data_IF_655008374860
#
_entry.id   IF_655008374860
#
_cell.length_a   1.000
_cell.length_b   1.000
_cell.length_c   1.000
_cell.angle_alpha   90.00
_cell.angle_beta   90.00
_cell.angle_gamma   90.00
#
_symmetry.space_group_name_H-M   'P 1'
#
loop_
_entity.id
_entity.type
_entity.pdbx_description
1 polymer ?
#
# COMPACT_ATOMS: atom_id res chain seq x y z
N UNK A 1 -2.70 1.85 13.79
CA UNK A 1 -4.07 1.92 13.03
C UNK A 1 -3.41 1.63 11.44
N UNK A 2 -2.16 2.00 10.80
CA UNK A 2 -1.24 1.56 9.57
C UNK A 2 -1.67 0.61 9.29
N UNK A 3 -1.75 -0.67 10.16
CA UNK A 3 -1.61 -2.15 9.91
C UNK A 3 -3.77 -2.67 9.77
N UNK A 4 -4.11 -1.97 8.96
CA UNK A 4 -5.61 -2.38 8.82
C UNK A 4 -6.31 -1.61 7.36
N UNK A 5 -5.53 -0.55 7.12
CA UNK A 5 -5.50 0.54 5.95
C UNK A 5 -4.49 -0.31 4.51
N UNK A 6 -5.29 -0.98 3.34
CA UNK A 6 -5.21 -1.81 2.30
C UNK A 6 -3.70 -0.71 1.73
N UNK A 7 -3.87 0.72 1.83
CA UNK A 7 -3.11 1.88 1.23
C UNK A 7 -1.96 1.63 1.56
N UNK A 8 -2.22 1.50 3.47
CA UNK A 8 -0.43 1.87 4.34
C UNK A 8 0.03 0.36 4.16
N UNK A 9 -0.99 -0.32 4.46
CA UNK A 9 0.70 -2.09 4.58
C UNK A 9 0.81 -2.44 3.76
N UNK A 10 -0.21 -2.42 2.34
CA UNK A 10 0.04 -3.31 1.22
C UNK A 10 0.35 -1.68 -0.18
N UNK A 11 -0.19 -0.90 -0.37
CA UNK A 11 -0.06 -0.44 -1.81
C UNK A 11 1.11 0.76 -1.72
N UNK A 12 1.15 1.36 -0.58
CA UNK A 12 2.19 2.33 -0.06
C UNK A 12 3.64 1.91 -0.72
N UNK A 13 3.55 0.65 -0.05
CA UNK A 13 5.08 0.15 -0.04
C UNK A 13 5.69 0.15 -2.18
N UNK A 14 4.88 -0.85 -2.42
CA UNK A 14 4.74 -1.05 -4.15
C UNK A 14 4.96 0.39 -5.05
N UNK A 15 3.85 1.62 -4.33
CA UNK A 15 4.25 2.69 -5.09
C UNK A 15 5.16 3.43 -4.93
N UNK A 16 6.38 3.25 -3.44
CA UNK A 16 7.50 4.26 -3.32
C UNK A 16 8.40 3.26 -3.85
N UNK A 17 8.52 1.95 -3.88
CA UNK A 17 9.29 1.16 -4.03
C UNK A 17 9.57 1.44 -6.08
N UNK A 18 7.91 1.52 -6.88
CA UNK A 18 8.45 1.57 -8.30
C UNK A 18 8.79 3.05 -8.17
N UNK A 19 8.36 3.95 -7.72
CA UNK A 19 8.58 5.56 -8.25
C UNK A 19 10.24 6.12 -7.48
N UNK A 20 10.37 5.49 -6.28
CA UNK A 20 11.81 5.76 -5.76
C UNK A 20 13.28 5.21 -6.90
N UNK A 21 13.06 4.47 -7.65
CA UNK A 21 13.66 3.56 -8.60
C UNK A 21 14.75 4.97 -9.46
N UNK A 22 13.82 5.89 -9.78
CA UNK A 22 14.33 7.07 -10.68
C UNK A 22 14.11 8.48 -9.51
N UNK A 23 15.03 8.94 -9.76
CA UNK A 23 15.43 10.52 -9.10
C UNK A 23 14.35 11.48 -9.94
N UNK A 24 13.27 12.17 -9.12
CA UNK A 24 11.97 13.07 -9.63
C UNK A 24 13.20 14.79 -9.34
N UNK A 25 13.02 15.43 -10.82
CA UNK A 25 12.91 16.21 -10.93
C UNK A 25 12.65 17.93 -9.98
N UNK A 26 10.94 17.39 -9.66
CA UNK A 26 10.58 18.25 -8.90
C UNK A 26 9.26 17.35 -8.26
N UNK A 27 8.51 18.00 -7.78
CA UNK A 27 7.42 17.27 -6.65
C UNK A 27 6.60 16.94 -7.31
N UNK A 28 6.06 18.17 -8.81
CA UNK A 28 5.11 17.46 -10.22
C UNK A 28 5.32 16.23 -10.74
N UNK A 29 6.71 16.34 -10.96
CA UNK A 29 7.43 14.87 -11.45
C UNK A 29 6.99 13.52 -10.54
N UNK A 30 7.53 14.12 -9.49
CA UNK A 30 6.97 12.59 -8.20
C UNK A 30 5.38 12.50 -8.16
N UNK A 31 4.80 13.46 -8.09
CA UNK A 31 3.27 13.14 -8.28
C UNK A 31 2.45 12.59 -9.39
N UNK A 32 3.50 12.90 -10.27
CA UNK A 32 3.14 12.18 -11.72
C UNK A 32 3.04 10.52 -11.72
N UNK A 33 4.42 10.34 -11.28
CA UNK A 33 4.90 9.23 -11.45
C UNK A 33 4.18 8.12 -10.55
N UNK A 34 3.97 8.90 -9.19
CA UNK A 34 2.96 7.76 -8.16
C UNK A 34 1.31 7.61 -9.02
N UNK A 35 0.93 8.32 -9.88
CA UNK A 35 -0.13 8.52 -10.37
C UNK A 35 -0.26 7.72 -11.45
N UNK A 36 1.18 7.62 -12.29
CA UNK A 36 1.19 6.24 -13.38
C UNK A 36 1.75 5.15 -12.50
N UNK A 37 2.36 5.27 -11.64
CA UNK A 37 2.57 3.42 -10.93
C UNK A 37 1.13 3.03 -10.33
N UNK A 38 0.13 3.96 -9.98
CA UNK A 38 -1.20 3.67 -9.27
C UNK A 38 -1.97 2.83 -10.52
N UNK A 39 -2.34 3.70 -11.80
CA UNK A 39 -2.50 3.00 -13.15
C UNK A 39 -2.14 1.73 -13.59
N UNK A 40 -1.22 1.47 -13.51
CA UNK A 40 -0.49 0.68 -13.75
C UNK A 40 -0.33 -0.41 -13.03
N UNK A 41 -0.64 -0.31 -11.71
CA UNK A 41 -1.08 -1.58 -10.40
C UNK A 41 -2.19 -2.45 -11.10
N UNK A 42 -1.93 -3.77 -10.80
CA UNK A 42 -2.98 -4.78 -11.25
C UNK A 42 -3.98 -4.51 -10.45
N UNK A 43 -5.41 -4.74 -10.75
CA UNK A 43 -6.40 -4.37 -10.02
C UNK A 43 -6.66 -6.08 -9.77
N UNK A 44 -5.90 -6.77 -9.59
CA UNK A 44 -6.07 -8.41 -9.18
C UNK A 44 -5.35 -7.80 -7.59
N UNK A 45 -3.79 -7.17 -7.83
CA UNK A 45 -3.35 -6.87 -6.77
C UNK A 45 -3.67 -6.20 -5.38
N UNK A 46 -4.79 -4.84 -6.01
CA UNK A 46 -5.68 -3.61 -5.48
C UNK A 46 -6.69 -4.54 -4.59
N UNK A 47 -7.29 -5.68 -5.24
CA UNK A 47 -8.50 -6.76 -5.01
C UNK A 47 -8.03 -7.49 -3.65
N UNK A 48 -6.47 -8.62 -3.81
CA UNK A 48 -6.21 -9.27 -2.71
C UNK A 48 -6.18 -8.28 -1.71
N UNK A 49 -4.92 -7.17 -1.83
CA UNK A 49 -4.68 -6.63 -0.54
C UNK A 49 -5.81 -6.06 0.14
N UNK A 50 -7.41 -5.07 -0.22
CA UNK A 50 -8.24 -4.78 -0.07
C UNK A 50 -9.36 -6.78 0.77
N UNK A 51 -8.92 -7.74 0.50
CA UNK A 51 -9.43 -8.90 0.80
C UNK A 51 -8.56 -9.28 1.82
N UNK A 52 -7.60 -8.61 2.26
CA UNK A 52 -6.60 -9.57 3.22
C UNK A 52 -7.39 -8.71 4.65
N UNK A 53 -7.73 -7.50 4.45
CA UNK A 53 -8.01 -6.43 5.43
C UNK A 53 -9.10 -7.34 6.57
N UNK A 54 -9.59 -8.56 6.46
CA UNK A 54 -10.33 -9.31 7.25
C UNK A 54 -9.65 -9.85 8.35
N UNK A 55 -8.03 -11.08 7.22
CA UNK A 55 -7.44 -12.13 8.10
C UNK A 55 -6.46 -10.88 9.26
N UNK A 56 -6.45 -9.33 8.86
CA UNK A 56 -5.69 -8.78 9.68
C UNK A 56 -6.74 -7.78 10.88
N UNK A 57 -7.29 -7.97 10.78
CA UNK A 57 -8.37 -7.56 11.48
C UNK A 57 -8.62 -8.95 12.51
N UNK A 58 -8.70 -10.06 12.07
CA UNK A 58 -8.91 -11.20 12.76
C UNK A 58 -6.88 -11.35 13.90
N UNK A 59 -6.37 -11.04 13.17
CA UNK A 59 -4.93 -11.07 14.16
C UNK A 59 -4.76 -9.69 14.80
N UNK A 60 -5.10 -8.74 14.61
CA UNK A 60 -5.35 -7.75 15.95
C UNK A 60 -6.41 -8.41 17.04
N UNK A 61 -7.47 -9.27 16.54
CA UNK A 61 -8.06 -9.89 17.79
C UNK A 61 -7.56 -10.26 18.59
N UNK A 62 -7.07 -11.19 17.53
CA UNK A 62 -5.84 -12.61 18.43
C UNK A 62 -4.54 -11.96 19.18
N UNK A 63 -4.37 -10.63 18.99
CA UNK A 63 -3.22 -10.31 19.86
C UNK A 63 -3.53 -9.36 20.97
N UNK A 64 -5.06 -8.83 20.97
CA UNK A 64 -5.73 -8.19 21.97
C UNK A 64 -5.58 -6.77 21.39
N UNK A 65 -5.81 -6.56 20.41
CA UNK A 65 -5.09 -5.02 19.58
C UNK A 65 -4.38 -4.59 19.40
N UNK A 66 -2.78 -5.49 19.66
CA UNK A 66 -1.65 -5.56 19.73
C UNK A 66 -1.41 -4.92 18.01
N UNK A 67 0.02 -4.33 17.71
CA UNK A 67 0.22 -4.49 16.44
C UNK A 67 0.67 -5.95 16.08
N UNK A 68 0.46 -5.45 14.56
CA UNK A 68 0.78 -6.87 13.73
C UNK A 68 1.44 -6.48 12.33
N UNK A 69 2.20 -7.12 11.76
CA UNK A 69 3.47 -7.03 10.72
C UNK A 69 2.76 -7.98 9.48
#
# INVERSE_FOLDING_TARGET
MSDLSPLDFSVWSVLETTTNKTSHSNLKALQHAIREAWDDMSKEYIRNSCTSVRHRIEAVIDNIGGHIE
#
